data_IF_219134608030
#
_entry.id   IF_219134608030
#
_cell.length_a   1.000
_cell.length_b   1.000
_cell.length_c   1.000
_cell.angle_alpha   90.00
_cell.angle_beta   90.00
_cell.angle_gamma   90.00
#
_symmetry.space_group_name_H-M   'P 1'
#
loop_
_entity.id
_entity.type
_entity.pdbx_description
1 polymer ?
#
# COMPACT_ATOMS: atom_id res chain seq x y z
N UNK A 1 -20.79 4.99 20.36
CA UNK A 1 -21.63 4.54 19.62
C UNK A 1 -21.85 3.33 19.30
N UNK A 2 -22.48 2.61 18.37
CA UNK A 2 -22.88 1.23 17.98
C UNK A 2 -22.29 1.03 16.50
N UNK A 3 -21.07 0.44 16.79
CA UNK A 3 -20.44 -0.34 15.13
C UNK A 3 -21.80 -1.41 14.26
N UNK A 4 -21.82 -1.09 13.38
CA UNK A 4 -22.74 -1.69 12.34
C UNK A 4 -21.83 -3.09 11.49
N UNK A 5 -22.29 -4.07 12.13
CA UNK A 5 -21.87 -5.39 11.58
C UNK A 5 -22.15 -4.98 9.74
N UNK A 6 -21.54 -5.78 9.29
CA UNK A 6 -22.36 -6.06 7.49
C UNK A 6 -21.03 -7.31 7.40
N UNK A 7 -22.20 -8.60 7.12
CA UNK A 7 -21.75 -9.87 6.66
C UNK A 7 -22.06 -9.95 5.06
N UNK A 8 -21.13 -10.24 4.76
CA UNK A 8 -20.69 -10.17 3.23
C UNK A 8 -20.26 -11.83 2.93
N UNK A 9 -20.20 -12.32 1.98
CA UNK A 9 -20.20 -13.51 1.34
C UNK A 9 -19.07 -13.27 0.74
N UNK A 10 -17.65 -13.34 0.76
CA UNK A 10 -16.25 -13.71 0.30
C UNK A 10 -16.50 -13.98 -1.50
N UNK A 11 -17.71 -15.17 -1.61
CA UNK A 11 -17.67 -15.06 -2.73
C UNK A 11 -18.85 -14.47 -3.50
N UNK A 12 -19.40 -13.78 -3.29
CA UNK A 12 -20.73 -12.85 -3.42
C UNK A 12 -20.66 -11.38 -3.08
N UNK A 13 -19.73 -10.57 -3.35
CA UNK A 13 -19.93 -9.26 -2.83
C UNK A 13 -21.04 -8.36 -2.96
N UNK A 14 -21.42 -8.45 -2.15
CA UNK A 14 -22.87 -7.52 -1.96
C UNK A 14 -22.22 -5.73 -2.42
N UNK A 15 -22.42 -5.41 -3.68
CA UNK A 15 -22.12 -4.10 -4.49
C UNK A 15 -22.41 -2.46 -3.03
N UNK A 16 -24.08 -3.42 -3.29
CA UNK A 16 -25.13 -2.14 -2.17
C UNK A 16 -24.52 -1.52 -1.08
N UNK A 17 -24.10 -2.79 -0.29
CA UNK A 17 -23.33 -2.49 1.39
C UNK A 17 -22.02 -2.20 1.29
N UNK A 18 -21.07 -2.76 0.23
CA UNK A 18 -19.53 -1.71 0.41
C UNK A 18 -19.78 -0.47 -0.46
N UNK A 19 -21.13 -0.13 -0.83
CA UNK A 19 -21.41 1.52 -1.62
C UNK A 19 -21.62 2.19 -0.24
N UNK A 20 -22.68 1.65 0.57
CA UNK A 20 -22.72 2.06 1.94
C UNK A 20 -21.53 2.32 2.95
N UNK A 21 -20.13 1.35 2.61
CA UNK A 21 -19.22 1.42 3.95
C UNK A 21 -18.51 2.81 3.11
N UNK A 22 -18.20 2.90 1.94
CA UNK A 22 -17.59 3.58 0.90
C UNK A 22 -17.61 5.14 1.52
N UNK A 23 -19.80 5.60 1.17
CA UNK A 23 -20.04 6.49 1.76
C UNK A 23 -19.64 7.05 3.13
N UNK A 24 -19.28 6.28 3.71
CA UNK A 24 -19.04 6.55 5.34
C UNK A 24 -17.67 6.74 5.45
N UNK A 25 -16.82 6.20 4.63
CA UNK A 25 -15.45 6.58 4.87
C UNK A 25 -15.27 7.88 4.17
N UNK A 26 -16.02 8.25 3.07
CA UNK A 26 -16.01 9.55 2.17
C UNK A 26 -16.40 10.78 3.31
N UNK A 27 -17.33 10.34 4.16
CA UNK A 27 -18.31 11.34 4.86
C UNK A 27 -17.23 11.57 6.11
N UNK A 28 -15.79 10.58 6.07
CA UNK A 28 -14.65 10.67 7.44
C UNK A 28 -15.13 9.89 8.64
N UNK A 29 -16.23 8.74 8.47
CA UNK A 29 -15.53 7.88 8.92
C UNK A 29 -14.92 6.68 9.24
N UNK A 30 -14.85 5.85 10.30
CA UNK A 30 -13.81 4.92 10.30
C UNK A 30 -14.73 3.57 9.55
N UNK A 31 -14.17 2.40 8.75
CA UNK A 31 -14.56 1.20 8.37
C UNK A 31 -13.42 0.49 8.71
N UNK A 32 -13.52 -0.38 9.38
CA UNK A 32 -12.96 -1.76 9.13
C UNK A 32 -13.11 -2.30 8.33
N UNK A 33 -12.46 -3.19 7.39
CA UNK A 33 -12.56 -4.17 6.32
C UNK A 33 -11.43 -5.19 6.48
N UNK A 34 -11.81 -6.85 5.51
CA UNK A 34 -10.66 -7.96 5.48
C UNK A 34 -9.89 -7.28 4.50
N UNK A 35 -8.57 -7.37 5.16
CA UNK A 35 -7.63 -8.22 3.20
C UNK A 35 -7.42 -9.28 3.22
N UNK A 36 -6.00 -9.90 2.68
CA UNK A 36 -5.39 -10.92 2.34
C UNK A 36 -4.46 -11.28 3.60
N UNK A 37 -4.28 -10.05 4.37
CA UNK A 37 -3.11 -10.22 5.89
C UNK A 37 -3.79 -10.14 6.93
N UNK A 38 -4.48 -9.22 7.47
CA UNK A 38 -5.03 -8.50 8.58
C UNK A 38 -6.29 -7.50 8.13
N UNK A 39 -7.33 -7.65 9.62
CA UNK A 39 -8.11 -6.52 9.14
C UNK A 39 -7.74 -4.83 9.06
N UNK A 40 -7.61 -3.67 8.01
CA UNK A 40 -7.83 -3.05 8.18
C UNK A 40 -8.75 -1.68 8.26
N UNK A 41 -8.79 -0.32 8.79
CA UNK A 41 -9.45 0.69 9.49
C UNK A 41 -9.11 1.65 8.41
N UNK A 42 -10.59 1.41 7.05
CA UNK A 42 -10.26 2.54 5.82
C UNK A 42 -10.72 3.76 6.72
N UNK A 43 -9.97 4.66 6.23
CA UNK A 43 -9.97 6.00 6.77
C UNK A 43 -9.24 7.27 5.39
N UNK A 44 -10.46 8.12 5.20
CA UNK A 44 -10.16 9.29 4.27
C UNK A 44 -8.85 10.30 4.80
N UNK A 45 -8.11 10.34 3.69
CA UNK A 45 -6.94 11.46 4.65
C UNK A 45 -7.72 12.74 4.48
N UNK A 46 -8.13 13.26 5.70
CA UNK A 46 -8.69 14.78 5.94
C UNK A 46 -8.30 14.93 7.50
N UNK A 47 -7.95 15.94 7.80
CA UNK A 47 -7.67 16.41 9.11
C UNK A 47 -8.36 15.87 10.47
N UNK A 48 -9.75 15.81 10.62
CA UNK A 48 -10.59 15.41 10.86
C UNK A 48 -10.71 14.06 11.19
N UNK A 49 -10.67 13.35 10.03
CA UNK A 49 -10.66 11.82 10.01
C UNK A 49 -9.53 11.22 10.04
N UNK A 50 -8.21 11.47 9.83
CA UNK A 50 -7.05 11.16 10.62
C UNK A 50 -6.49 11.83 12.28
N UNK A 51 -7.49 12.59 12.46
CA UNK A 51 -7.93 12.80 14.22
C UNK A 51 -8.50 11.99 14.59
N UNK A 52 -9.23 11.26 14.24
CA UNK A 52 -10.44 10.28 14.81
C UNK A 52 -9.59 8.92 14.67
N UNK A 53 -8.51 8.42 13.51
CA UNK A 53 -8.05 7.19 13.81
C UNK A 53 -6.92 7.00 14.94
N UNK A 54 -6.30 8.45 14.68
CA UNK A 54 -5.01 8.27 15.30
C UNK A 54 -5.26 8.65 17.30
N UNK A 55 -6.58 9.01 17.60
CA UNK A 55 -7.22 9.01 18.90
C UNK A 55 -7.62 7.51 19.29
N UNK A 56 -8.29 6.79 18.39
CA UNK A 56 -8.39 5.01 17.80
C UNK A 56 -7.22 4.60 18.35
N UNK A 57 -6.09 4.65 17.69
CA UNK A 57 -5.14 3.53 17.36
C UNK A 57 -4.07 4.42 18.64
N UNK A 58 -3.96 5.37 18.99
CA UNK A 58 -3.08 5.64 20.14
C UNK A 58 -1.55 5.94 19.45
N UNK A 59 -1.92 6.60 17.90
CA UNK A 59 -0.49 6.26 17.30
C UNK A 59 0.54 7.03 17.47
N UNK A 60 1.93 6.98 17.26
CA UNK A 60 3.06 7.87 17.32
C UNK A 60 3.10 8.23 15.91
N UNK A 61 3.10 9.80 15.93
CA UNK A 61 3.06 10.86 14.87
C UNK A 61 4.76 10.91 14.07
N UNK A 62 5.29 9.69 14.10
CA UNK A 62 6.53 9.42 13.83
C UNK A 62 6.17 8.63 12.58
N UNK A 63 5.06 7.78 12.65
CA UNK A 63 4.87 6.46 11.68
C UNK A 63 3.83 6.62 10.79
N UNK A 64 4.57 6.74 9.51
CA UNK A 64 4.10 6.96 7.58
C UNK A 64 2.62 6.49 7.90
N UNK A 65 1.56 7.05 7.11
CA UNK A 65 0.34 6.52 6.57
C UNK A 65 0.78 6.03 5.60
N UNK A 66 0.15 4.76 5.45
CA UNK A 66 0.07 3.72 4.37
C UNK A 66 -1.37 4.14 3.37
N UNK A 67 -1.20 4.51 2.13
CA UNK A 67 -2.44 4.71 1.39
C UNK A 67 -2.21 3.50 0.53
N UNK A 68 -3.74 3.07 0.27
CA UNK A 68 -4.25 2.15 0.03
C UNK A 68 -5.06 2.01 -1.37
N UNK A 69 -4.88 1.65 -2.65
CA UNK A 69 -5.48 1.72 -4.07
C UNK A 69 -5.93 0.48 -4.23
N UNK A 70 -6.81 0.69 -4.90
CA UNK A 70 -7.71 -0.19 -5.94
C UNK A 70 -7.22 -1.32 -7.19
N UNK A 71 -6.43 -0.24 -7.29
CA UNK A 71 -5.61 -1.13 -8.78
C UNK A 71 -4.35 -0.47 -8.90
N UNK A 72 -3.31 -1.56 -9.12
CA UNK A 72 -1.68 -0.97 -9.36
C UNK A 72 -1.50 0.05 -10.24
N UNK A 73 -2.16 0.40 -11.15
CA UNK A 73 -2.28 1.68 -12.02
C UNK A 73 -2.43 2.64 -11.28
N UNK A 74 -3.21 3.40 -10.09
CA UNK A 74 -3.22 4.17 -9.25
C UNK A 74 -2.14 4.57 -8.76
N UNK A 75 -1.16 3.85 -8.51
CA UNK A 75 0.56 3.86 -8.19
C UNK A 75 0.85 5.71 -8.86
N UNK A 76 0.13 5.98 -9.87
CA UNK A 76 1.01 6.91 -11.13
C UNK A 76 0.56 7.97 -10.59
N UNK A 77 -0.20 8.17 -9.90
CA UNK A 77 -1.11 9.24 -9.38
C UNK A 77 -0.46 10.28 -8.49
N UNK A 78 0.23 8.91 -7.52
CA UNK A 78 1.13 9.19 -6.53
C UNK A 78 2.60 9.20 -6.68
N UNK A 79 3.08 8.41 -7.41
CA UNK A 79 4.69 8.61 -7.82
C UNK A 79 4.38 8.45 -9.45
N UNK A 80 5.03 9.88 -9.88
CA UNK A 80 5.09 10.52 -11.17
C UNK A 80 6.32 9.39 -11.97
N UNK A 81 7.37 8.84 -10.94
CA UNK A 81 8.36 8.43 -11.90
C UNK A 81 8.71 7.19 -11.15
N UNK A 82 8.07 6.01 -11.27
CA UNK A 82 8.03 4.49 -10.89
C UNK A 82 9.82 3.84 -11.63
N UNK A 83 10.68 3.60 -10.50
CA UNK A 83 11.84 2.99 -11.29
C UNK A 83 11.84 1.34 -11.52
N UNK A 84 12.50 1.15 -12.67
CA UNK A 84 12.69 -0.59 -13.09
C UNK A 84 12.00 -1.55 -11.66
N UNK A 85 12.89 -1.57 -10.88
CA UNK A 85 12.84 -2.43 -9.44
C UNK A 85 11.28 -2.34 -8.87
N UNK A 86 10.80 -1.27 -8.70
CA UNK A 86 9.73 -1.16 -8.34
C UNK A 86 8.30 -1.25 -8.93
N UNK A 87 8.90 -1.08 -10.11
CA UNK A 87 7.80 -1.60 -11.01
C UNK A 87 7.79 -3.30 -11.61
N UNK A 88 8.84 -4.22 -11.04
CA UNK A 88 9.13 -4.98 -11.16
C UNK A 88 7.99 -5.84 -9.74
N UNK A 89 8.46 -5.06 -8.77
CA UNK A 89 7.57 -5.11 -7.39
C UNK A 89 6.05 -5.13 -7.59
N UNK A 90 5.58 -4.15 -8.13
CA UNK A 90 4.37 -3.76 -8.01
C UNK A 90 3.67 -4.79 -9.27
N UNK A 91 4.12 -5.50 -10.79
CA UNK A 91 3.98 -6.49 -11.21
C UNK A 91 4.21 -7.35 -10.80
N UNK A 92 4.68 -8.07 -10.07
CA UNK A 92 4.89 -9.69 -9.24
C UNK A 92 4.21 -9.43 -8.01
N UNK A 93 4.22 -8.93 -7.13
CA UNK A 93 3.62 -8.48 -5.76
C UNK A 93 2.52 -7.97 -5.66
N UNK A 94 2.11 -7.53 -6.49
CA UNK A 94 0.54 -6.54 -6.26
C UNK A 94 -0.57 -7.28 -7.17
N UNK A 95 -1.38 -7.11 -6.73
CA UNK A 95 -2.42 -6.49 -5.69
C UNK A 95 -2.03 -8.09 -4.68
N UNK A 96 -1.58 -7.44 -3.37
CA UNK A 96 -0.63 -8.67 -2.59
C UNK A 96 -0.16 -7.81 -1.24
N UNK A 97 0.44 -8.91 -0.49
CA UNK A 97 0.80 -8.44 0.88
C UNK A 97 2.24 -7.40 1.01
N UNK A 98 2.26 -6.72 0.29
CA UNK A 98 3.09 -6.05 -0.04
C UNK A 98 2.84 -4.60 0.10
N UNK A 99 3.49 -3.83 0.93
CA UNK A 99 3.41 -2.18 1.18
C UNK A 99 5.36 -1.73 0.48
N UNK A 100 4.82 -0.53 -0.57
CA UNK A 100 6.14 0.03 -1.10
C UNK A 100 6.02 1.37 -1.06
N UNK A 101 7.07 1.59 -0.27
CA UNK A 101 7.55 3.12 -0.02
C UNK A 101 8.05 3.89 -0.97
N UNK A 102 7.80 4.32 -1.42
CA UNK A 102 8.72 5.18 -2.81
C UNK A 102 9.44 6.29 -2.05
N UNK A 103 10.43 6.02 -2.26
CA UNK A 103 11.63 7.45 -2.39
C UNK A 103 11.17 8.21 -3.59
N UNK A 104 10.91 9.59 -3.36
CA UNK A 104 10.96 10.72 -4.61
C UNK A 104 12.22 11.29 -4.75
N UNK A 105 12.60 12.12 -5.70
CA UNK A 105 13.47 12.35 -6.18
C UNK A 105 12.68 14.64 -5.86
N UNK A 106 13.58 15.33 -5.58
CA UNK A 106 13.07 16.71 -4.95
C UNK A 106 12.08 17.27 -6.42
N UNK A 107 12.23 17.11 -7.83
CA UNK A 107 11.37 16.76 -9.01
C UNK A 107 10.20 16.56 -8.87
N UNK A 108 9.90 15.37 -8.11
CA UNK A 108 8.72 14.52 -8.39
C UNK A 108 7.71 14.84 -7.19
N UNK A 109 9.00 15.43 -5.79
CA UNK A 109 7.98 15.81 -4.62
C UNK A 109 7.49 16.78 -4.91
N UNK A 110 8.04 18.12 -5.53
CA UNK A 110 7.45 19.32 -5.80
C UNK A 110 6.40 18.65 -7.09
N UNK A 111 6.51 18.21 -8.03
CA UNK A 111 5.04 18.22 -8.82
C UNK A 111 3.70 17.37 -8.16
N UNK A 112 4.19 16.53 -6.99
CA UNK A 112 3.06 16.06 -6.07
C UNK A 112 2.66 17.44 -5.01
N UNK A 113 3.92 18.15 -4.46
CA UNK A 113 3.06 19.28 -3.42
C UNK A 113 1.93 20.25 -4.28
N UNK A 114 2.72 20.42 -6.28
CA UNK A 114 1.77 21.33 -6.47
C UNK A 114 0.72 20.69 -7.14
N UNK A 115 0.09 19.23 -7.20
CA UNK A 115 -0.79 18.79 -7.56
C UNK A 115 -1.81 18.65 -6.68
N UNK A 116 -1.98 17.79 -5.40
CA UNK A 116 -2.56 17.60 -4.43
C UNK A 116 -3.15 18.42 -3.12
N UNK A 117 -4.02 18.41 -3.08
CA UNK A 117 -4.04 19.73 -1.93
C UNK A 117 -3.19 19.18 -0.70
N UNK A 118 -2.98 20.80 -0.53
CA UNK A 118 -1.52 20.43 0.67
C UNK A 118 -1.64 19.39 2.20
N UNK A 119 -2.58 19.67 2.56
CA UNK A 119 -3.34 18.65 3.69
C UNK A 119 -3.35 17.04 3.37
N UNK A 120 -3.77 16.85 2.21
CA UNK A 120 -3.46 15.39 1.91
C UNK A 120 -1.96 15.01 1.35
N UNK A 121 -1.32 16.30 0.87
CA UNK A 121 0.29 15.79 0.69
C UNK A 121 1.31 15.86 1.76
N UNK A 122 0.84 16.33 2.98
CA UNK A 122 1.30 16.53 3.95
C UNK A 122 1.21 15.35 4.91
N UNK A 123 0.02 14.69 4.84
CA UNK A 123 -0.38 13.69 5.52
C UNK A 123 0.30 12.48 5.08
N UNK A 124 0.48 12.44 3.38
CA UNK A 124 1.02 11.32 2.70
C UNK A 124 2.44 10.92 2.85
N UNK A 125 2.63 12.34 2.31
CA UNK A 125 4.57 12.43 1.83
C UNK A 125 5.13 13.01 3.19
N UNK A 126 6.55 11.70 3.48
CA UNK A 126 6.68 12.74 4.16
C UNK A 126 8.55 11.91 4.27
N UNK A 127 9.33 13.30 4.48
CA UNK A 127 11.16 12.63 3.78
C UNK A 127 11.10 12.01 2.82
N UNK A 128 10.03 12.70 1.61
CA UNK A 128 10.30 12.81 0.47
C UNK A 128 9.64 11.44 -0.25
N UNK A 129 8.95 10.59 0.76
CA UNK A 129 8.50 9.28 0.60
C UNK A 129 6.98 9.08 1.09
N UNK A 130 6.70 8.18 0.29
CA UNK A 130 5.14 7.93 0.44
C UNK A 130 4.89 6.19 0.30
N UNK A 131 3.94 5.82 1.65
CA UNK A 131 4.03 4.13 1.46
C UNK A 131 2.71 4.19 0.82
N UNK A 132 2.77 2.77 -0.03
CA UNK A 132 1.92 2.59 -1.37
C UNK A 132 1.44 1.35 -0.71
N UNK A 133 -0.37 0.75 -0.94
CA UNK A 133 -0.51 -1.21 -0.81
C UNK A 133 -1.39 -0.92 -1.75
N UNK A 134 -1.38 -1.81 -2.52
CA UNK A 134 -2.38 -2.78 -3.39
C UNK A 134 -3.11 -4.00 -2.51
N UNK A 135 -4.40 -4.26 -2.09
CA UNK A 135 -4.67 -5.56 -1.07
C UNK A 135 -5.35 -6.28 -1.96
N UNK A 136 -4.88 -7.56 -2.27
CA UNK A 136 -5.49 -8.40 -3.02
C UNK A 136 -6.13 -9.18 -2.28
N UNK A 137 -7.95 -8.64 -1.80
CA UNK A 137 -8.66 -8.92 -1.78
C UNK A 137 -9.91 -8.26 -2.33
N UNK A 138 -10.93 -8.85 -2.97
CA UNK A 138 -12.26 -8.27 -3.56
C UNK A 138 -13.25 -6.95 -2.89
N UNK A 139 -13.26 -7.55 -1.37
CA UNK A 139 -13.74 -6.16 -0.76
C UNK A 139 -13.07 -5.08 -0.63
N UNK A 140 -11.83 -5.36 -0.35
CA UNK A 140 -10.90 -4.48 0.17
C UNK A 140 -10.46 -3.32 -1.63
N UNK A 141 -10.72 -4.09 -2.65
CA UNK A 141 -10.48 -3.47 -3.60
C UNK A 141 -12.01 -2.54 -4.48
N UNK A 142 -12.73 -2.88 -4.07
CA UNK A 142 -14.44 -2.77 -4.20
C UNK A 142 -14.45 -1.52 -3.46
N UNK A 143 -14.39 -1.53 -2.17
CA UNK A 143 -14.53 -0.64 -1.14
C UNK A 143 -13.50 0.61 -1.91
N UNK A 144 -11.85 0.45 -1.99
CA UNK A 144 -11.48 1.61 -2.27
C UNK A 144 -11.47 2.31 -3.48
N UNK A 145 -12.41 1.26 -4.63
CA UNK A 145 -12.64 2.33 -5.62
C UNK A 145 -14.05 2.88 -5.67
N UNK A 146 -14.93 2.65 -4.76
CA UNK A 146 -16.47 3.03 -4.69
C UNK A 146 -15.55 4.39 -4.02
N UNK A 147 -14.94 4.31 -2.74
CA UNK A 147 -14.40 5.94 -2.06
C UNK A 147 -13.41 6.84 -2.94
N UNK A 148 -13.95 7.93 -2.97
CA UNK A 148 -13.63 8.90 -3.81
C UNK A 148 -12.56 9.57 -4.08
N UNK A 149 -12.00 9.17 -2.54
CA UNK A 149 -10.76 10.03 -1.36
C UNK A 149 -10.07 9.47 -1.15
N UNK A 150 -8.36 10.01 -1.35
CA UNK A 150 -7.50 9.14 -0.81
C UNK A 150 -7.69 8.23 0.79
N UNK A 151 -7.48 7.17 0.72
CA UNK A 151 -7.88 6.02 2.04
C UNK A 151 -6.06 5.69 2.20
N UNK A 152 -6.42 5.97 3.61
CA UNK A 152 -5.22 4.75 4.66
C UNK A 152 -5.98 3.74 5.01
N UNK A 153 -5.33 2.90 5.61
CA UNK A 153 -5.76 1.66 6.38
C UNK A 153 -4.67 1.21 7.18
N UNK A 154 -4.12 1.88 8.45
CA UNK A 154 -3.77 0.69 9.04
C UNK A 154 -4.71 -0.52 9.74
N UNK A 155 -3.74 -1.22 10.07
CA UNK A 155 -4.31 -2.85 10.54
C UNK A 155 -5.16 -2.30 11.94
N UNK A 156 -6.22 -3.10 12.06
CA UNK A 156 -7.42 -3.01 12.48
C UNK A 156 -7.26 -3.51 14.08
N UNK A 157 -6.66 -3.13 15.20
CA UNK A 157 -5.69 -2.93 15.92
C UNK A 157 -6.08 -1.50 17.01
N UNK A 158 -5.63 -1.61 18.34
CA UNK A 158 -4.75 -0.66 19.40
C UNK A 158 -3.38 -0.76 19.04
N UNK A 159 -2.52 0.48 19.07
CA UNK A 159 -1.06 0.63 18.41
C UNK A 159 -0.41 -0.34 19.78
N UNK A 160 0.29 -1.51 19.57
CA UNK A 160 0.67 -2.69 20.69
C UNK A 160 0.22 -4.00 20.33
N UNK A 161 -1.24 -3.98 19.87
CA UNK A 161 -1.71 -5.38 20.23
C UNK A 161 -1.59 -5.90 18.93
N UNK A 162 -1.95 -7.10 18.99
CA UNK A 162 -2.17 -8.21 18.07
C UNK A 162 -3.14 -7.59 17.01
N UNK A 163 -2.39 -7.38 15.44
CA UNK A 163 -3.64 -7.14 14.39
C UNK A 163 -4.88 -8.24 14.46
N UNK A 164 -5.84 -7.82 13.89
CA UNK A 164 -7.13 -8.51 14.27
C UNK A 164 -6.81 -9.39 12.50
N UNK A 165 -6.75 -10.89 12.63
CA UNK A 165 -7.30 -12.02 11.97
C UNK A 165 -8.57 -12.04 11.06
N UNK A 166 -9.71 -11.52 12.22
CA UNK A 166 -10.96 -12.08 11.81
C UNK A 166 -11.57 -10.97 12.50
N UNK A 167 -13.22 -11.17 11.96
CA UNK A 167 -14.25 -10.34 12.31
C UNK A 167 -14.38 -9.92 14.22
N UNK A 168 -14.18 -11.05 14.60
CA UNK A 168 -14.47 -11.79 16.29
C UNK A 168 -13.38 -10.50 16.85
N UNK A 169 -12.23 -10.77 16.27
CA UNK A 169 -11.13 -10.04 17.16
C UNK A 169 -11.26 -8.15 16.99
N UNK A 170 -11.65 -7.72 15.47
CA UNK A 170 -11.88 -6.77 15.01
C UNK A 170 -13.21 -6.23 16.10
N UNK A 171 -14.08 -6.98 16.50
CA UNK A 171 -15.50 -6.50 17.41
C UNK A 171 -14.67 -6.22 18.89
N UNK A 172 -13.84 -7.19 19.19
CA UNK A 172 -13.07 -7.07 20.63
C UNK A 172 -12.67 -6.01 21.21
N UNK A 173 -11.99 -5.36 19.90
CA UNK A 173 -11.17 -4.36 20.31
C UNK A 173 -11.96 -3.11 20.14
N UNK A 174 -12.17 -3.02 18.75
CA UNK A 174 -12.72 -1.69 18.07
C UNK A 174 -14.25 -1.41 18.44
N UNK A 175 -15.20 -2.00 18.87
CA UNK A 175 -16.72 -2.00 18.54
C UNK A 175 -16.93 -0.99 19.82
N UNK A 176 -18.06 -0.07 19.03
CA UNK A 176 -17.80 1.54 19.37
C UNK A 176 -17.28 2.20 19.16
N UNK A 177 -15.93 2.31 18.50
CA UNK A 177 -14.89 3.38 17.51
C UNK A 177 -14.65 3.56 16.99
N UNK A 178 -15.50 2.07 16.07
CA UNK A 178 -15.06 2.34 14.33
C UNK A 178 -17.01 2.54 13.96
N UNK A 179 -17.66 3.07 13.18
CA UNK A 179 -19.09 3.23 12.42
C UNK A 179 -19.17 1.81 11.70
N UNK A 180 -18.60 1.18 10.83
CA UNK A 180 -19.11 -0.03 10.45
C UNK A 180 -17.50 -1.18 10.53
N UNK A 181 -18.08 -2.03 10.28
CA UNK A 181 -16.98 -3.65 10.27
C UNK A 181 -17.66 -4.26 9.36
N UNK A 182 -17.12 -4.42 8.01
CA UNK A 182 -17.44 -5.35 6.75
C UNK A 182 -17.23 -6.56 7.27
N UNK A 183 -17.95 -7.71 6.98
CA UNK A 183 -17.56 -9.35 7.66
C UNK A 183 -17.37 -10.16 6.89
N UNK A 184 -15.96 -10.56 6.22
CA UNK A 184 -15.99 -11.54 5.27
C UNK A 184 -15.32 -12.98 5.64
N UNK A 185 -15.36 -13.09 6.90
CA UNK A 185 -14.58 -14.20 8.00
C UNK A 185 -13.36 -13.79 7.80
N UNK A 186 -12.06 -14.90 8.22
CA UNK A 186 -10.62 -14.84 8.66
C UNK A 186 -10.08 -14.32 7.03
N UNK A 187 -9.15 -13.34 7.58
CA UNK A 187 -8.24 -13.10 6.17
C UNK A 187 -7.31 -14.88 6.36
N UNK A 188 -6.36 -14.57 4.70
CA UNK A 188 -5.86 -15.82 4.27
C UNK A 188 -4.48 -15.96 5.43
N UNK A 189 -3.68 -14.36 5.47
CA UNK A 189 -2.45 -15.04 5.90
C UNK A 189 -1.91 -14.81 7.64
N UNK A 190 -3.08 -14.07 8.43
CA UNK A 190 -3.31 -13.93 9.83
C UNK A 190 -1.84 -12.69 9.88
N UNK A 191 -1.11 -12.33 8.87
CA UNK A 191 0.33 -11.75 9.32
C UNK A 191 0.46 -10.32 8.50
N UNK A 192 1.16 -9.58 8.85
CA UNK A 192 0.92 -8.34 8.38
C UNK A 192 1.72 -8.42 6.95
N UNK A 193 1.64 -7.28 6.02
CA UNK A 193 2.11 -7.36 5.01
C UNK A 193 3.76 -6.45 5.04
N UNK A 194 4.69 -7.23 4.52
CA UNK A 194 5.93 -6.80 4.55
C UNK A 194 6.31 -5.29 3.98
N UNK A 195 6.98 -4.72 4.43
CA UNK A 195 6.75 -2.99 4.12
C UNK A 195 8.78 -2.70 3.30
N UNK A 196 8.85 -2.64 2.22
CA UNK A 196 9.96 -2.20 1.66
C UNK A 196 10.13 -0.91 1.42
N UNK A 197 11.13 -0.29 1.59
CA UNK A 197 12.05 1.22 1.16
C UNK A 197 12.17 0.37 -0.11
N UNK A 198 12.17 1.48 -1.57
CA UNK A 198 12.69 1.43 -3.10
C UNK A 198 12.62 2.94 -2.94
N UNK A 199 14.29 2.52 -3.80
CA UNK A 199 14.37 4.76 -3.53
C UNK A 199 16.06 4.50 -4.27
N UNK A 200 17.20 5.20 -4.31
CA UNK A 200 18.41 5.73 -5.02
C UNK A 200 18.93 4.12 -3.63
N UNK A 201 19.47 4.40 -2.71
CA UNK A 201 20.05 3.08 -2.56
C UNK A 201 19.02 1.62 -2.38
N UNK A 202 18.34 1.33 -3.13
CA UNK A 202 18.42 -0.01 -3.60
C UNK A 202 16.58 -0.29 -2.72
N UNK A 203 16.66 -1.68 -2.25
CA UNK A 203 15.62 -2.41 -1.90
C UNK A 203 15.86 -2.53 -0.31
N UNK A 204 15.27 -1.75 0.70
CA UNK A 204 15.26 -2.11 1.89
C UNK A 204 13.78 -2.70 2.09
N UNK A 205 14.32 -3.97 3.45
CA UNK A 205 13.17 -4.05 4.51
C UNK A 205 12.98 -3.53 6.37
N UNK A 206 12.07 -2.78 5.40
CA UNK A 206 11.47 -1.72 6.63
C UNK A 206 10.66 -2.40 7.43
N UNK A 207 9.87 -3.44 7.47
CA UNK A 207 8.94 -4.02 8.52
C UNK A 207 9.06 -5.70 7.60
N UNK A 208 9.17 -6.82 8.30
CA UNK A 208 9.19 -8.45 8.23
C UNK A 208 7.97 -8.68 8.00
N UNK A 209 7.51 -9.11 6.84
CA UNK A 209 5.91 -9.73 6.84
C UNK A 209 5.72 -11.09 5.85
N UNK A 210 4.98 -11.22 5.30
CA UNK A 210 4.55 -12.11 4.38
C UNK A 210 5.43 -12.60 3.49
N UNK A 211 6.47 -11.82 2.63
CA UNK A 211 7.10 -11.70 1.84
C UNK A 211 8.68 -12.18 2.71
N UNK A 212 9.77 -12.86 2.59
CA UNK A 212 10.66 -13.10 2.82
C UNK A 212 11.99 -12.22 1.73
N UNK A 213 12.99 -11.53 2.25
CA UNK A 213 14.06 -11.19 1.39
C UNK A 213 14.26 -11.44 0.00
N UNK A 214 14.34 -12.93 0.19
CA UNK A 214 15.02 -13.79 -1.58
C UNK A 214 13.87 -13.48 -2.01
N UNK A 215 12.76 -13.52 -1.47
CA UNK A 215 11.40 -13.50 -2.70
C UNK A 215 11.61 -12.11 -2.89
N UNK A 216 11.60 -11.09 -2.36
CA UNK A 216 11.49 -9.83 -2.79
C UNK A 216 12.77 -9.30 -3.71
N UNK A 217 14.09 -9.92 -3.39
CA UNK A 217 15.15 -9.54 -4.73
C UNK A 217 14.89 -10.24 -5.55
N UNK A 218 14.47 -11.76 -5.71
CA UNK A 218 13.99 -12.48 -6.92
C UNK A 218 13.14 -11.53 -7.82
N UNK A 219 11.49 -11.27 -6.98
CA UNK A 219 10.60 -10.28 -7.37
C UNK A 219 11.16 -9.19 -8.33
N UNK A 220 11.95 -8.80 -7.57
CA UNK A 220 12.33 -7.11 -7.67
C UNK A 220 13.71 -6.88 -8.97
N UNK A 221 14.37 -8.56 -9.43
CA UNK A 221 15.45 -8.74 -10.32
C UNK A 221 15.19 -8.03 -11.29
N UNK A 222 16.12 -7.30 -12.43
CA UNK A 222 15.77 -6.61 -13.49
C UNK A 222 16.95 -7.23 -14.33
N UNK A 223 16.90 -7.85 -15.43
CA UNK A 223 17.69 -8.32 -16.29
C UNK A 223 17.28 -8.16 -18.08
N UNK A 224 18.46 -7.17 -18.17
CA UNK A 224 18.70 -6.90 -19.59
C UNK A 224 19.49 -7.42 -20.37
N UNK A 225 18.86 -8.44 -21.91
CA UNK A 225 19.18 -8.84 -22.50
C UNK A 225 19.77 -7.67 -23.81
N UNK A 226 20.83 -8.43 -23.91
CA UNK A 226 21.69 -7.99 -25.67
C UNK A 226 20.82 -8.83 -26.46
N UNK A 227 20.40 -8.61 -27.33
CA UNK A 227 20.82 -9.26 -28.72
C UNK A 227 21.13 -8.47 -30.02
N UNK A 228 21.70 -9.32 -31.01
CA UNK A 228 22.25 -8.83 -31.89
C UNK A 228 21.62 -9.89 -33.30
N UNK A 229 21.17 -9.34 -34.20
CA UNK A 229 20.67 -9.96 -34.76
C UNK A 229 21.60 -10.67 -36.28
N UNK A 230 22.79 -10.32 -36.50
CA UNK A 230 23.22 -10.35 -37.25
C UNK A 230 24.80 -11.00 -36.83
N UNK A 231 25.26 -10.34 -35.75
CA UNK A 231 26.34 -11.24 -34.99
C UNK A 231 26.62 -11.11 -33.79
N UNK A 232 27.18 -12.21 -34.09
CA UNK A 232 27.28 -13.45 -32.48
C UNK A 232 28.25 -12.49 -31.45
N UNK A 233 29.04 -11.33 -32.14
CA UNK A 233 30.37 -10.02 -30.93
C UNK A 233 29.51 -9.29 -30.41
N UNK A 234 28.38 -8.92 -31.02
CA UNK A 234 27.59 -7.68 -30.60
C UNK A 234 26.92 -7.69 -29.75
N UNK A 235 26.69 -8.77 -29.27
CA UNK A 235 25.62 -8.60 -27.75
C UNK A 235 26.77 -8.71 -26.76
N UNK A 236 27.62 -9.55 -25.98
CA UNK A 236 29.08 -9.33 -25.04
C UNK A 236 29.66 -7.91 -25.18
N UNK A 237 29.33 -7.32 -26.41
CA UNK A 237 30.17 -6.26 -26.43
C UNK A 237 29.19 -5.01 -25.95
N UNK A 238 27.81 -5.16 -26.40
CA UNK A 238 27.39 -4.14 -25.74
C UNK A 238 26.85 -4.42 -24.33
N UNK A 239 26.40 -6.02 -23.61
CA UNK A 239 26.87 -5.75 -22.27
C UNK A 239 27.86 -5.75 -22.02
N UNK A 240 29.21 -5.86 -21.96
CA UNK A 240 30.56 -4.70 -21.35
C UNK A 240 30.47 -3.37 -20.67
N UNK A 241 29.94 -2.65 -22.12
CA UNK A 241 29.97 -1.34 -22.39
C UNK A 241 28.59 -1.17 -21.37
N UNK A 242 27.64 -1.69 -21.58
CA UNK A 242 26.34 -1.41 -20.44
C UNK A 242 26.73 -1.65 -18.96
N UNK A 243 28.02 -2.64 -19.08
CA UNK A 243 28.26 -2.64 -17.36
C UNK A 243 28.93 -1.79 -17.02
N UNK A 244 29.68 -1.11 -18.00
CA UNK A 244 31.13 -0.02 -17.77
C UNK A 244 29.99 1.02 -17.40
N UNK A 245 29.38 1.39 -18.45
CA UNK A 245 28.59 2.76 -18.10
C UNK A 245 26.95 2.97 -16.50
N UNK A 246 26.40 1.54 -16.39
CA UNK A 246 26.03 1.59 -15.06
C UNK A 246 26.67 1.43 -14.10
N UNK A 247 28.01 1.20 -14.09
CA UNK A 247 29.05 0.98 -12.91
C UNK A 247 29.20 2.40 -12.52
N UNK A 248 29.84 3.37 -13.76
CA UNK A 248 30.44 4.99 -14.03
C UNK A 248 28.67 5.46 -12.62
N UNK A 249 27.28 5.50 -13.44
CA UNK A 249 26.46 6.06 -13.09
C UNK A 249 26.17 5.25 -12.14
N UNK A 250 26.30 4.07 -11.26
CA UNK A 250 25.82 3.71 -9.84
C UNK A 250 27.26 4.31 -8.57
N UNK A 251 28.03 4.25 -9.43
CA UNK A 251 29.49 4.74 -8.55
C UNK A 251 29.76 3.17 -7.77
N UNK A 252 29.88 2.00 -8.09
CA UNK A 252 30.23 0.56 -7.86
C UNK A 252 31.12 -0.34 -9.12
#
# INVERSE_FOLDING_TARGET
MRTKVVKLDAHKANIAKIKEAAALVDAGGLVAFPTETVYGIACRVKTDSLAKLDNLKGRNPDKHYTLHISQKSDARKYVPTIGLRAQKLINNAWPGPLTIVFELDDRDTDKQQSSLERGIFESLYKDNSIGIRCPDNPIASILLRLTHNPVVAPSANITGRTPAGDPEQVLAELSGQIELLLDAGPCKYKKNSTVVKIGKKGLEILRPGVYSQAELEKMSEVKFLFVCTGNTCRSPMADGIFRKYLAEKLQC
#
